data_IF_106174780146
#
_entry.id   IF_106174780146
#
_cell.length_a   1.000
_cell.length_b   1.000
_cell.length_c   1.000
_cell.angle_alpha   90.00
_cell.angle_beta   90.00
_cell.angle_gamma   90.00
#
_symmetry.space_group_name_H-M   'P 1'
#
loop_
_entity.id
_entity.type
_entity.pdbx_description
1 polymer ?
#
# COMPACT_ATOMS: atom_id res chain seq x y z
N UNK A 1 0.25 22.64 8.07
CA UNK A 1 -1.05 21.67 8.82
C UNK A 1 -0.24 21.12 9.85
N UNK A 2 1.01 19.89 9.73
CA UNK A 2 1.22 19.55 10.31
C UNK A 2 2.04 20.10 11.69
N UNK A 3 2.69 21.06 11.68
CA UNK A 3 3.16 21.98 12.66
C UNK A 3 1.66 22.29 14.09
N UNK A 4 0.59 22.63 13.14
CA UNK A 4 -0.18 23.20 14.07
C UNK A 4 -1.80 21.34 14.84
N UNK A 5 -1.33 20.00 14.06
CA UNK A 5 -1.69 19.20 14.52
C UNK A 5 -0.56 18.83 15.92
N UNK A 6 0.71 19.38 15.59
CA UNK A 6 1.75 18.34 16.56
C UNK A 6 1.70 19.73 17.83
N UNK A 7 1.33 20.63 17.88
CA UNK A 7 1.49 21.49 19.23
C UNK A 7 -0.02 21.27 19.36
N UNK A 8 -0.89 20.94 18.91
CA UNK A 8 -2.35 20.86 19.52
C UNK A 8 -2.35 18.87 20.25
N UNK A 9 -1.97 18.38 19.33
CA UNK A 9 -1.62 16.56 20.14
C UNK A 9 -0.62 16.28 20.43
N UNK A 10 0.57 17.05 20.48
CA UNK A 10 2.02 16.39 21.18
C UNK A 10 2.07 15.41 20.07
N UNK A 11 1.70 15.35 18.86
CA UNK A 11 2.15 14.15 18.00
C UNK A 11 3.33 14.52 16.98
N UNK A 12 4.58 14.11 16.83
CA UNK A 12 5.25 14.62 15.95
C UNK A 12 4.98 13.61 14.55
N UNK A 13 5.21 14.07 13.65
CA UNK A 13 5.21 13.16 12.19
C UNK A 13 6.20 12.32 12.39
N UNK A 14 6.25 11.03 11.67
CA UNK A 14 6.84 10.02 11.50
C UNK A 14 8.49 10.41 11.08
N UNK A 15 9.48 10.36 11.32
CA UNK A 15 10.91 10.41 10.76
C UNK A 15 11.15 10.15 9.33
N UNK A 16 10.24 9.78 8.86
CA UNK A 16 10.44 9.08 7.66
C UNK A 16 9.35 8.94 6.95
N UNK A 17 9.00 9.10 5.35
CA UNK A 17 7.91 8.83 4.46
C UNK A 17 7.58 7.58 4.05
N UNK A 18 6.76 7.17 4.24
CA UNK A 18 6.07 6.06 3.35
C UNK A 18 7.16 5.75 2.17
N UNK A 19 7.44 6.49 1.40
CA UNK A 19 8.58 6.23 0.38
C UNK A 19 9.98 5.96 0.57
N UNK A 20 10.17 6.43 1.85
CA UNK A 20 11.52 6.35 2.62
C UNK A 20 11.57 4.90 3.59
N UNK A 21 10.39 5.02 3.37
CA UNK A 21 10.21 3.37 4.61
C UNK A 21 10.57 2.09 3.72
N UNK A 22 9.73 2.52 2.81
CA UNK A 22 9.76 0.94 1.01
C UNK A 22 11.25 1.13 1.17
N UNK A 23 12.01 1.96 0.50
CA UNK A 23 12.95 2.08 0.15
C UNK A 23 13.81 1.32 1.04
N UNK A 24 13.96 1.76 2.72
CA UNK A 24 15.16 1.08 3.66
C UNK A 24 14.75 -0.13 3.81
N UNK A 25 13.74 -0.59 4.01
CA UNK A 25 13.21 -2.38 4.20
C UNK A 25 13.57 -3.37 3.15
N UNK A 26 14.34 -4.52 3.33
CA UNK A 26 14.87 -4.78 2.44
C UNK A 26 14.55 -6.45 1.81
N UNK A 27 13.38 -6.96 2.69
CA UNK A 27 12.72 -8.25 1.94
C UNK A 27 11.41 -8.00 2.28
N UNK A 28 11.10 -6.67 2.76
CA UNK A 28 9.12 -6.67 2.68
C UNK A 28 8.29 -6.71 1.40
N UNK A 29 7.29 -7.91 1.08
CA UNK A 29 7.00 -7.40 -0.15
C UNK A 29 5.95 -6.72 0.66
N UNK A 30 4.96 -6.14 -0.71
CA UNK A 30 4.34 -5.16 -0.38
C UNK A 30 3.12 -5.33 -1.61
N UNK A 31 1.79 -5.23 -0.93
CA UNK A 31 0.53 -4.90 -1.85
C UNK A 31 0.02 -3.92 -1.49
N UNK A 32 0.02 -3.24 -3.15
CA UNK A 32 -0.74 -1.82 -2.72
C UNK A 32 -2.05 -1.66 -3.83
N UNK A 33 -2.79 -1.49 -2.95
CA UNK A 33 -4.20 -1.34 -3.04
C UNK A 33 -4.52 0.00 -3.60
N UNK A 34 -5.10 0.29 -4.52
CA UNK A 34 -5.09 2.34 -4.94
C UNK A 34 -7.07 2.27 -5.31
N UNK A 35 -7.49 2.78 -5.37
CA UNK A 35 -9.34 3.22 -5.76
C UNK A 35 -9.01 4.09 -7.13
N UNK A 36 -9.43 3.18 -8.21
CA UNK A 36 -9.68 4.02 -9.95
C UNK A 36 -10.60 5.40 -9.55
N UNK A 37 -11.49 5.92 -8.87
CA UNK A 37 -11.93 6.53 -8.60
C UNK A 37 -11.32 7.80 -7.88
N UNK A 38 -10.18 7.77 -6.93
CA UNK A 38 -9.38 9.22 -6.40
C UNK A 38 -8.92 9.29 -6.99
N UNK A 39 -8.53 11.30 -7.99
CA UNK A 39 -7.22 11.26 -8.17
C UNK A 39 -5.92 11.17 -7.41
N UNK A 40 -4.88 10.82 -8.15
CA UNK A 40 -3.28 10.43 -7.85
C UNK A 40 -3.62 9.05 -6.95
N UNK A 41 -4.11 8.19 -6.78
CA UNK A 41 -4.07 7.36 -5.60
C UNK A 41 -3.39 6.07 -6.45
N UNK A 42 -3.49 5.78 -7.52
CA UNK A 42 -2.87 4.65 -8.92
C UNK A 42 -1.24 5.47 -9.03
N UNK A 43 -1.36 6.88 -8.79
CA UNK A 43 0.19 7.48 -9.35
C UNK A 43 1.26 7.31 -7.96
N UNK A 44 0.45 7.70 -6.90
CA UNK A 44 1.18 7.30 -5.60
C UNK A 44 1.39 6.11 -5.72
N UNK A 45 0.55 5.01 -5.59
CA UNK A 45 0.56 3.32 -5.82
C UNK A 45 2.23 3.03 -6.48
N UNK A 46 1.93 3.56 -8.08
CA UNK A 46 3.05 3.54 -9.03
C UNK A 46 4.53 4.26 -8.28
N UNK A 47 4.37 5.16 -7.66
CA UNK A 47 5.55 5.94 -7.01
C UNK A 47 6.20 4.45 -6.11
N UNK A 48 5.63 4.08 -5.33
CA UNK A 48 5.42 3.10 -4.03
C UNK A 48 6.22 1.86 -4.66
N UNK A 49 5.40 1.37 -5.91
CA UNK A 49 5.92 0.10 -6.40
C UNK A 49 7.09 0.36 -7.03
N UNK A 50 7.77 1.22 -7.49
CA UNK A 50 8.87 1.92 -8.14
C UNK A 50 9.65 1.63 -7.06
N UNK A 51 9.89 2.32 -5.84
CA UNK A 51 10.38 2.30 -4.61
C UNK A 51 10.90 1.32 -4.08
N UNK A 52 9.88 -0.01 -4.05
CA UNK A 52 9.91 -1.76 -4.03
C UNK A 52 10.93 -2.17 -4.45
N UNK A 53 11.24 -1.52 -5.99
CA UNK A 53 12.25 -2.15 -6.62
C UNK A 53 11.73 -4.10 -7.05
N UNK A 54 10.69 -4.32 -7.49
CA UNK A 54 9.99 -5.38 -7.78
C UNK A 54 9.65 -6.35 -6.68
N UNK A 55 9.59 -6.08 -5.38
CA UNK A 55 8.72 -6.34 -4.45
C UNK A 55 7.54 -5.78 -4.16
N UNK A 56 7.40 -5.61 -4.99
CA UNK A 56 5.46 -4.81 -4.96
C UNK A 56 4.49 -5.61 -5.72
N UNK A 57 3.18 -5.17 -6.05
CA UNK A 57 2.75 -5.39 -6.96
C UNK A 57 1.08 -3.95 -6.23
N UNK A 58 0.74 -3.45 -7.57
CA UNK A 58 -0.06 -2.41 -7.91
C UNK A 58 -1.23 -2.95 -8.17
N UNK A 59 -2.26 -2.62 -7.59
CA UNK A 59 -3.82 -3.27 -7.93
C UNK A 59 -4.36 -1.97 -7.87
N UNK A 60 -4.76 -1.36 -9.03
CA UNK A 60 -5.94 -0.20 -8.94
C UNK A 60 -7.69 -0.90 -9.33
N UNK A 61 -8.13 -0.46 -8.10
CA UNK A 61 -9.40 -1.29 -8.53
C UNK A 61 -10.27 -0.35 -9.19
N UNK A 62 -10.88 -1.04 -10.23
CA UNK A 62 -11.95 0.27 -11.44
C UNK A 62 -12.84 0.77 -10.39
N UNK A 63 -13.27 1.81 -10.61
CA UNK A 63 -14.36 2.28 -10.10
C UNK A 63 -14.88 2.15 -9.07
N UNK A 64 -13.62 2.06 -8.03
CA UNK A 64 -14.11 2.08 -6.64
C UNK A 64 -13.45 3.94 -6.08
N UNK A 65 -14.06 4.21 -4.96
CA UNK A 65 -13.96 5.05 -3.92
C UNK A 65 -12.86 5.08 -3.12
N UNK A 66 -12.32 6.12 -1.87
CA UNK A 66 -11.23 5.72 -1.29
C UNK A 66 -11.21 4.52 -0.27
N UNK A 67 -12.33 3.89 0.20
CA UNK A 67 -12.32 2.80 1.21
C UNK A 67 -13.33 1.73 -0.07
N UNK A 68 -13.39 1.88 -0.68
CA UNK A 68 -14.78 0.92 -1.49
C UNK A 68 -14.30 0.19 -2.45
N UNK A 69 -12.78 -0.45 -2.32
CA UNK A 69 -12.11 -1.45 -3.19
C UNK A 69 -12.80 -2.76 -2.64
N UNK A 70 -13.09 -3.02 -1.48
CA UNK A 70 -13.69 -4.35 -1.01
C UNK A 70 -15.02 -4.57 -1.68
N UNK A 71 -15.61 -3.82 -1.08
CA UNK A 71 -17.01 -3.69 -1.33
C UNK A 71 -17.60 -3.76 -3.13
N UNK A 72 -16.71 -2.91 -4.16
CA UNK A 72 -16.64 -2.84 -4.95
C UNK A 72 -16.20 -4.13 -6.17
N UNK A 73 -15.12 -4.78 -5.52
CA UNK A 73 -14.83 -6.04 -6.09
C UNK A 73 -14.50 -7.24 -4.83
N UNK A 74 -15.44 -7.75 -4.52
CA UNK A 74 -15.34 -8.35 -3.07
C UNK A 74 -14.65 -9.89 -3.61
N UNK A 75 -14.80 -10.27 -4.46
CA UNK A 75 -14.08 -12.05 -4.69
C UNK A 75 -12.75 -11.49 -5.60
N UNK A 76 -12.78 -10.56 -6.34
CA UNK A 76 -10.89 -10.29 -6.68
C UNK A 76 -9.77 -9.77 -5.36
N UNK A 77 -10.85 -9.04 -4.46
CA UNK A 77 -10.12 -8.71 -3.37
C UNK A 77 -9.89 -9.18 -2.49
N UNK A 78 -10.75 -10.07 -2.28
CA UNK A 78 -10.42 -11.69 -1.35
C UNK A 78 -9.33 -12.62 -1.89
N UNK A 79 -9.29 -12.43 -3.22
CA UNK A 79 -9.05 -13.91 -3.89
C UNK A 79 -7.00 -12.56 -3.97
N UNK A 80 -6.96 -11.95 -4.54
CA UNK A 80 -5.26 -10.95 -4.77
C UNK A 80 -5.08 -10.54 -3.28
N UNK A 81 -5.90 -10.04 -2.22
CA UNK A 81 -5.37 -9.80 -0.63
C UNK A 81 -4.70 -11.71 -0.28
N UNK A 82 -5.56 -13.00 -0.32
CA UNK A 82 -5.07 -14.26 0.15
C UNK A 82 -3.57 -14.67 -0.64
N UNK A 83 -3.97 -14.34 -2.02
CA UNK A 83 -2.49 -14.79 -2.88
C UNK A 83 -1.79 -14.38 -2.26
N UNK A 84 -1.48 -12.89 -2.39
CA UNK A 84 -0.44 -12.42 -1.61
C UNK A 84 0.55 -13.11 -0.34
N UNK A 85 -0.79 -13.10 0.56
CA UNK A 85 -0.48 -13.33 2.21
C UNK A 85 0.48 -14.55 1.85
N UNK A 86 -0.30 -15.46 1.00
CA UNK A 86 0.32 -16.92 0.63
C UNK A 86 1.37 -17.33 0.39
N UNK A 87 1.58 -16.68 -0.95
CA UNK A 87 3.16 -16.27 -1.35
C UNK A 87 4.29 -15.37 -0.74
N UNK A 88 3.89 -14.44 0.38
CA UNK A 88 4.50 -13.82 0.70
C UNK A 88 5.44 -14.63 2.54
N UNK A 89 4.09 -15.47 2.92
CA UNK A 89 4.58 -16.02 4.35
C UNK A 89 4.53 -17.26 3.86
N UNK A 90 3.80 -18.14 3.49
CA UNK A 90 4.28 -19.94 3.12
C UNK A 90 4.78 -20.15 2.48
N UNK A 91 4.91 -19.32 1.38
CA UNK A 91 6.00 -20.26 -0.03
C UNK A 91 7.41 -19.45 0.25
N UNK A 92 7.53 -18.56 1.21
CA UNK A 92 8.50 -17.80 1.77
C UNK A 92 9.58 -18.59 2.56
N UNK A 93 8.70 -19.54 3.76
CA UNK A 93 9.59 -20.22 5.07
C UNK A 93 9.80 -21.77 4.05
N UNK A 94 9.57 -22.07 2.85
CA UNK A 94 10.04 -23.32 2.39
C UNK A 94 11.32 -22.87 1.32
N UNK A 95 11.97 -21.74 1.50
CA UNK A 95 13.39 -21.32 0.80
C UNK A 95 14.50 -21.12 1.63
#
# INVERSE_FOLDING_TARGET
MYASAALFTGQRPPERSILKSIEKVLDTKFLLIAAGNVLNESAYGALYETAANGRAELWTVPNAGHTQGLFVSPEEYRSRVLAFFQGALVEADER
#
